data_IF_704320625283
#
_entry.id   IF_704320625283
#
_cell.length_a   1.000
_cell.length_b   1.000
_cell.length_c   1.000
_cell.angle_alpha   90.00
_cell.angle_beta   90.00
_cell.angle_gamma   90.00
#
_symmetry.space_group_name_H-M   'P 1'
#
loop_
_entity.id
_entity.type
_entity.pdbx_description
1 polymer ?
#
# COMPACT_ATOMS: atom_id res chain seq x y z
N UNK A 1 21.20 14.14 48.68
CA UNK A 1 20.11 15.26 48.19
C UNK A 1 20.30 15.59 46.76
N UNK A 2 19.25 15.41 46.23
CA UNK A 2 19.10 16.16 44.77
C UNK A 2 18.16 14.81 44.29
N UNK A 3 16.83 14.56 44.27
CA UNK A 3 15.76 14.23 43.99
C UNK A 3 15.39 15.14 42.78
N UNK A 4 13.99 14.97 42.14
CA UNK A 4 12.95 15.68 41.03
C UNK A 4 13.45 16.54 40.46
N UNK A 5 13.47 15.87 38.67
CA UNK A 5 13.35 16.57 37.67
C UNK A 5 13.26 16.14 36.56
N UNK A 6 12.30 15.05 36.60
CA UNK A 6 12.07 14.48 34.93
C UNK A 6 10.85 13.66 35.42
N UNK A 7 9.88 14.45 35.36
CA UNK A 7 8.41 13.95 35.59
C UNK A 7 7.02 14.86 35.58
N UNK A 8 7.93 15.75 34.11
CA UNK A 8 7.07 16.86 34.15
C UNK A 8 6.74 16.63 32.32
N UNK A 9 6.25 16.00 32.30
CA UNK A 9 5.64 15.43 30.47
C UNK A 9 4.80 14.82 29.88
N UNK A 10 3.52 15.19 30.12
CA UNK A 10 2.32 14.86 29.68
C UNK A 10 1.59 13.12 29.94
N UNK A 11 1.54 12.98 30.79
CA UNK A 11 0.64 11.37 30.71
C UNK A 11 -0.45 11.65 30.17
N UNK A 12 -0.61 12.08 28.97
CA UNK A 12 -1.82 11.78 28.24
C UNK A 12 -2.76 10.69 28.33
N UNK A 13 -3.60 10.21 29.17
CA UNK A 13 -4.42 9.47 29.62
C UNK A 13 -5.61 8.89 28.00
N UNK A 14 -5.19 8.09 27.30
CA UNK A 14 -5.85 7.61 26.29
C UNK A 14 -6.93 6.98 27.10
N UNK A 15 -7.96 7.66 27.05
CA UNK A 15 -9.72 7.65 27.20
C UNK A 15 -10.02 6.42 26.35
N UNK A 16 -10.99 5.49 26.86
CA UNK A 16 -11.14 4.44 26.16
C UNK A 16 -12.11 4.77 25.41
N UNK A 17 -12.06 6.15 24.50
CA UNK A 17 -13.06 6.16 23.11
C UNK A 17 -11.81 6.72 22.28
N UNK A 18 -11.79 5.79 20.97
CA UNK A 18 -10.49 5.86 19.67
C UNK A 18 -10.70 6.91 19.17
N UNK A 19 -9.95 8.37 18.86
CA UNK A 19 -9.59 9.52 18.37
C UNK A 19 -11.10 10.14 17.15
N UNK A 20 -12.07 10.42 17.37
CA UNK A 20 -13.28 11.32 16.34
C UNK A 20 -12.08 12.26 16.20
N UNK A 21 -11.39 11.96 15.18
CA UNK A 21 -10.73 12.84 14.20
C UNK A 21 -9.14 12.66 13.80
N UNK A 22 -9.06 12.26 12.78
CA UNK A 22 -7.73 11.90 11.77
C UNK A 22 -7.76 10.11 11.93
N UNK A 23 -8.64 9.64 11.11
CA UNK A 23 -8.36 7.80 10.80
C UNK A 23 -7.35 7.38 10.62
N UNK A 24 -6.48 7.30 11.57
CA UNK A 24 -5.41 6.61 11.78
C UNK A 24 -5.35 5.27 10.78
N UNK A 25 -3.95 5.29 10.38
CA UNK A 25 -3.96 3.45 9.78
C UNK A 25 -3.70 2.30 10.56
N UNK A 26 -3.89 1.68 10.82
CA UNK A 26 -3.42 0.13 11.44
C UNK A 26 -2.70 -0.48 10.94
N UNK A 27 -1.27 -0.07 11.26
CA UNK A 27 0.00 -1.32 10.91
C UNK A 27 0.06 -2.30 11.84
N UNK A 28 -0.10 -3.89 10.88
CA UNK A 28 -0.40 -4.68 11.73
C UNK A 28 1.23 -5.44 11.77
N UNK A 29 2.41 -5.66 12.78
CA UNK A 29 3.16 -5.88 13.13
C UNK A 29 3.22 -7.34 13.21
N UNK A 30 3.54 -8.35 12.24
CA UNK A 30 3.54 -9.72 12.37
C UNK A 30 5.23 -10.38 11.93
N UNK A 31 5.40 -10.58 12.62
CA UNK A 31 6.71 -11.76 12.61
C UNK A 31 8.17 -10.32 12.07
N UNK A 32 7.84 -9.51 12.48
CA UNK A 32 8.71 -8.67 12.00
C UNK A 32 8.34 -7.52 11.03
N UNK A 33 7.46 -8.44 10.05
CA UNK A 33 6.78 -7.39 8.85
C UNK A 33 5.85 -6.60 9.26
N UNK A 34 5.84 -5.32 8.59
CA UNK A 34 4.68 -4.25 8.56
C UNK A 34 3.54 -4.29 7.35
N UNK A 35 2.33 -5.03 7.72
CA UNK A 35 1.52 -5.22 6.70
C UNK A 35 0.29 -4.30 6.99
N UNK A 36 -0.27 -4.20 6.01
CA UNK A 36 -1.75 -3.00 5.64
C UNK A 36 -2.76 -4.33 5.17
N UNK A 37 -3.71 -5.05 6.02
CA UNK A 37 -5.10 -5.32 4.91
C UNK A 37 -6.01 -4.81 4.68
N UNK A 38 -6.54 -3.41 5.11
CA UNK A 38 -7.71 -2.82 4.89
C UNK A 38 -7.04 -2.04 3.51
N UNK A 39 -8.21 -2.38 2.32
CA UNK A 39 -8.06 -1.39 0.85
C UNK A 39 -8.28 -0.18 1.60
N UNK A 40 -9.04 0.13 2.32
CA UNK A 40 -9.50 1.74 2.33
C UNK A 40 -7.86 2.28 2.99
N UNK A 41 -7.66 1.61 4.18
CA UNK A 41 -6.52 2.15 4.64
C UNK A 41 -5.12 2.21 3.91
N UNK A 42 -4.94 1.33 3.14
CA UNK A 42 -3.98 1.42 1.69
C UNK A 42 -4.23 2.56 0.74
N UNK A 43 -5.82 2.83 0.48
CA UNK A 43 -6.09 4.26 -0.88
C UNK A 43 -5.69 5.24 0.07
N UNK A 44 -6.06 5.37 1.51
CA UNK A 44 -5.58 6.63 2.25
C UNK A 44 -3.89 6.77 2.17
N UNK A 45 -3.01 5.81 2.36
CA UNK A 45 -1.48 6.08 2.43
C UNK A 45 -0.95 6.33 0.90
N UNK A 46 -2.09 5.55 0.21
CA UNK A 46 -1.19 5.88 -1.45
C UNK A 46 -1.75 7.38 -1.51
N UNK A 47 -2.81 7.88 -1.57
CA UNK A 47 -3.49 9.55 -1.75
C UNK A 47 -2.52 10.39 -0.87
N UNK A 48 -2.80 10.24 0.94
CA UNK A 48 -2.22 11.40 1.60
C UNK A 48 -0.76 11.15 1.89
N UNK A 49 -0.09 9.95 1.98
CA UNK A 49 0.88 9.90 2.55
C UNK A 49 2.23 9.44 1.58
N UNK A 50 1.69 9.54 0.11
CA UNK A 50 2.45 8.94 -0.99
C UNK A 50 3.39 7.58 -0.52
N UNK A 51 2.49 6.62 0.40
CA UNK A 51 3.06 5.64 0.28
C UNK A 51 2.23 4.43 0.07
N UNK A 52 3.26 3.66 -0.66
CA UNK A 52 2.31 2.43 -1.51
C UNK A 52 2.50 0.97 -0.82
N UNK A 53 3.51 1.10 -0.38
CA UNK A 53 3.83 -0.81 -0.04
C UNK A 53 4.20 -2.02 -1.26
N UNK A 54 4.61 -2.69 -0.43
CA UNK A 54 4.68 -3.42 -1.82
C UNK A 54 3.66 -4.70 -1.53
N UNK A 55 2.41 -5.03 -2.46
CA UNK A 55 1.71 -5.93 -2.76
C UNK A 55 2.46 -7.58 -2.06
N UNK A 56 1.99 -7.85 -1.01
CA UNK A 56 2.17 -9.23 -1.18
C UNK A 56 1.73 -10.59 -1.36
N UNK A 57 0.16 -10.15 -1.01
CA UNK A 57 -1.28 -11.11 -0.89
C UNK A 57 -1.06 -11.72 -1.96
N UNK A 58 -1.54 -13.09 -1.96
CA UNK A 58 -2.10 -14.29 -3.10
C UNK A 58 -3.65 -13.53 -3.58
N UNK A 59 -3.90 -13.44 -4.70
CA UNK A 59 -5.55 -13.03 -4.80
C UNK A 59 -5.90 -14.44 -4.89
N UNK A 60 -7.44 -14.81 -3.78
CA UNK A 60 -8.29 -16.05 -3.69
C UNK A 60 -8.34 -16.54 -4.22
N UNK A 61 -9.00 -16.14 -5.51
CA UNK A 61 -9.43 -16.31 -6.77
C UNK A 61 -8.26 -17.10 -7.26
N UNK A 62 -7.35 -16.99 -7.77
CA UNK A 62 -6.17 -17.51 -8.42
C UNK A 62 -5.09 -17.48 -7.92
N UNK A 63 -4.54 -18.62 -6.86
CA UNK A 63 -3.82 -19.03 -5.95
C UNK A 63 -2.40 -19.20 -6.17
N UNK A 64 -2.36 -19.98 -7.47
CA UNK A 64 -1.22 -20.32 -8.29
C UNK A 64 -0.37 -19.17 -9.02
N UNK A 65 -1.31 -18.27 -8.83
CA UNK A 65 -0.38 -16.69 -9.62
C UNK A 65 0.34 -16.03 -8.88
N UNK A 66 1.53 -16.03 -8.86
CA UNK A 66 2.75 -15.31 -8.20
C UNK A 66 2.94 -14.34 -8.95
N UNK A 67 2.22 -13.97 -10.07
CA UNK A 67 2.69 -12.88 -11.21
C UNK A 67 2.05 -11.51 -10.44
N UNK A 68 0.36 -11.19 -10.19
CA UNK A 68 0.18 -10.63 -9.50
C UNK A 68 -0.34 -10.62 -8.31
N UNK A 69 0.80 -9.75 -7.22
CA UNK A 69 0.30 -9.95 -5.96
C UNK A 69 -0.96 -9.06 -5.90
N UNK A 70 -1.76 -9.00 -4.71
CA UNK A 70 -2.65 -8.70 -3.86
C UNK A 70 -2.50 -8.29 -2.47
N UNK A 71 -3.54 -7.75 -1.78
CA UNK A 71 -3.48 -7.22 -0.77
C UNK A 71 -2.71 -8.30 -0.08
N UNK A 72 -2.26 -8.00 1.51
CA UNK A 72 -2.06 -7.12 2.55
C UNK A 72 -0.60 -6.39 1.27
N UNK A 73 -0.64 -4.88 1.86
CA UNK A 73 0.99 -4.68 1.53
C UNK A 73 1.61 -4.97 2.86
N UNK A 74 3.01 -4.85 2.55
CA UNK A 74 3.73 -4.62 3.17
C UNK A 74 4.63 -3.78 2.94
N UNK A 75 4.87 -2.82 4.30
CA UNK A 75 5.66 -1.63 4.46
C UNK A 75 7.20 -1.72 5.14
N UNK A 76 7.74 -0.88 4.50
CA UNK A 76 9.22 -1.31 4.92
C UNK A 76 9.85 -0.55 6.29
N UNK A 77 10.19 -0.89 7.03
CA UNK A 77 10.65 -0.28 8.46
C UNK A 77 10.93 1.45 7.96
N UNK A 78 11.31 1.89 7.15
CA UNK A 78 11.65 3.37 7.00
C UNK A 78 10.34 4.09 6.85
N UNK A 79 9.54 3.58 6.10
CA UNK A 79 7.93 4.00 5.43
C UNK A 79 7.24 4.02 6.97
N UNK A 80 7.61 2.86 8.18
CA UNK A 80 6.22 3.02 9.03
C UNK A 80 6.72 3.69 9.69
N UNK A 81 8.48 4.29 10.09
CA UNK A 81 9.03 5.41 11.01
C UNK A 81 8.46 6.84 10.38
N UNK A 82 8.54 7.08 8.82
CA UNK A 82 8.10 8.16 8.64
C UNK A 82 6.16 8.87 8.59
N UNK A 83 5.62 7.43 8.68
CA UNK A 83 4.14 7.38 8.89
C UNK A 83 3.77 7.71 10.66
N UNK A 84 4.55 6.68 11.44
CA UNK A 84 4.50 7.14 12.66
C UNK A 84 5.13 8.67 13.34
N UNK A 85 6.06 9.06 12.94
CA UNK A 85 6.27 10.95 12.85
C UNK A 85 5.56 11.75 12.87
N UNK A 86 4.66 11.53 11.69
CA UNK A 86 3.25 12.20 10.60
C UNK A 86 2.25 12.11 11.26
N UNK A 87 1.80 11.52 12.60
CA UNK A 87 1.03 10.36 13.14
C UNK A 87 -0.30 10.44 12.13
N UNK A 88 0.32 9.60 11.06
CA UNK A 88 -0.63 9.28 9.84
C UNK A 88 -0.86 7.83 10.26
N UNK A 89 -0.13 7.19 10.47
CA UNK A 89 -0.24 5.43 11.34
C UNK A 89 0.06 4.71 12.81
N UNK A 90 -0.24 3.86 12.94
CA UNK A 90 0.12 3.22 14.43
C UNK A 90 0.42 1.96 14.22
N UNK A 91 1.24 1.62 14.94
CA UNK A 91 1.50 0.19 14.66
C UNK A 91 1.38 -1.21 16.23
N UNK A 92 0.70 -1.74 15.70
CA UNK A 92 0.08 -3.00 16.45
C UNK A 92 0.82 -4.42 16.50
N UNK A 93 1.48 -5.16 17.66
CA UNK A 93 1.10 -6.51 17.75
C UNK A 93 0.56 -6.99 17.11
N UNK A 94 0.01 -7.86 16.61
CA UNK A 94 -1.07 -8.43 16.27
C UNK A 94 -1.22 -9.92 17.07
N UNK A 95 0.30 -10.68 17.41
CA UNK A 95 0.07 -11.54 17.81
C UNK A 95 -0.19 -11.28 19.27
N UNK A 96 -0.09 -9.93 19.83
CA UNK A 96 -0.19 -10.04 21.38
C UNK A 96 -1.30 -9.32 21.43
N UNK A 97 -2.28 -8.67 20.55
CA UNK A 97 -3.24 -8.10 20.62
C UNK A 97 -4.27 -8.98 20.34
N UNK A 98 -4.13 -10.10 19.22
CA UNK A 98 -4.97 -11.45 19.17
C UNK A 98 -5.24 -12.07 20.83
N UNK A 99 -3.95 -12.59 20.95
CA UNK A 99 -3.83 -12.96 22.47
C UNK A 99 -4.77 -12.43 23.41
N UNK A 100 -4.67 -11.54 23.57
CA UNK A 100 -5.14 -10.35 24.80
C UNK A 100 -6.79 -10.34 24.55
N UNK A 101 -6.96 -10.27 23.15
CA UNK A 101 -8.83 -9.71 22.83
C UNK A 101 -9.14 -11.58 23.13
N UNK A 102 -8.13 -12.32 23.23
CA UNK A 102 -9.00 -14.14 23.31
C UNK A 102 -8.88 -14.10 24.92
N UNK A 103 -8.35 -13.50 25.50
CA UNK A 103 -7.96 -13.97 26.88
C UNK A 103 -8.86 -12.96 27.66
N UNK A 104 -9.76 -11.91 26.96
CA UNK A 104 -10.61 -11.22 27.93
C UNK A 104 -11.73 -11.22 27.74
N UNK A 105 -12.56 -11.82 28.69
CA UNK A 105 -13.90 -11.97 29.22
C UNK A 105 -15.11 -10.80 28.44
N UNK A 106 -14.25 -9.97 27.79
CA UNK A 106 -15.35 -9.08 27.22
C UNK A 106 -16.03 -9.47 25.87
N UNK A 107 -16.63 -11.06 25.65
CA UNK A 107 -16.42 -11.68 24.26
C UNK A 107 -18.21 -11.80 23.74
N UNK A 108 -19.18 -11.18 24.71
CA UNK A 108 -19.90 -11.16 24.20
C UNK A 108 -20.93 -9.92 23.64
N UNK A 109 -20.19 -8.96 24.02
CA UNK A 109 -20.25 -7.66 23.62
C UNK A 109 -19.83 -7.41 21.95
N UNK A 110 -18.82 -7.37 22.02
CA UNK A 110 -17.50 -8.05 20.69
C UNK A 110 -18.04 -8.58 19.77
N UNK A 111 -18.21 -9.95 20.24
CA UNK A 111 -19.08 -11.11 19.39
C UNK A 111 -20.43 -10.17 18.51
N UNK A 112 -21.05 -9.94 19.64
CA UNK A 112 -22.43 -9.39 18.83
C UNK A 112 -22.14 -7.98 18.12
N UNK A 113 -21.11 -7.48 18.29
CA UNK A 113 -20.70 -6.19 17.40
C UNK A 113 -20.15 -6.72 15.75
N UNK A 114 -19.40 -7.98 16.13
CA UNK A 114 -18.36 -8.93 15.00
C UNK A 114 -19.54 -9.68 14.14
N UNK A 115 -20.68 -10.06 14.79
CA UNK A 115 -21.96 -10.89 14.15
C UNK A 115 -22.89 -10.04 12.94
N UNK A 116 -22.91 -8.57 13.84
CA UNK A 116 -23.57 -7.37 13.19
C UNK A 116 -22.74 -6.93 12.00
N UNK A 117 -21.48 -6.68 12.17
CA UNK A 117 -20.56 -5.56 11.24
C UNK A 117 -20.66 -7.46 10.11
N UNK A 118 -20.58 -8.75 10.36
CA UNK A 118 -20.36 -9.50 8.77
C UNK A 118 -21.50 -9.71 8.57
N UNK A 119 -23.35 -9.54 8.96
CA UNK A 119 -24.25 -9.37 8.43
C UNK A 119 -24.33 -8.33 7.58
N UNK A 120 -23.74 -6.83 8.32
CA UNK A 120 -23.73 -5.68 7.32
C UNK A 120 -22.96 -5.84 6.00
N UNK A 121 -21.59 -6.85 6.10
CA UNK A 121 -20.54 -6.82 5.15
C UNK A 121 -21.63 -7.87 4.02
N UNK A 122 -22.22 -8.59 4.60
CA UNK A 122 -22.45 -9.67 3.19
C UNK A 122 -23.72 -8.74 2.44
N UNK A 123 -24.88 -7.75 3.15
CA UNK A 123 -26.01 -7.63 2.67
C UNK A 123 -25.26 -6.65 1.91
N UNK A 124 -23.95 -6.03 1.87
CA UNK A 124 -23.20 -4.82 1.28
C UNK A 124 -22.86 -5.78 -0.07
N UNK A 125 -22.19 -6.93 0.24
CA UNK A 125 -21.51 -7.64 -1.46
C UNK A 125 -22.21 -8.39 -1.86
N UNK A 126 -23.62 -8.55 -1.34
CA UNK A 126 -24.85 -9.08 -2.31
C UNK A 126 -25.05 -7.96 -2.98
N UNK A 127 -25.66 -6.94 -2.19
CA UNK A 127 -26.09 -5.58 -3.04
C UNK A 127 -25.10 -5.32 -4.22
N UNK A 128 -23.93 -5.32 -4.22
CA UNK A 128 -22.66 -4.38 -5.29
C UNK A 128 -22.68 -5.88 -6.10
N UNK A 129 -22.61 -6.85 -5.89
CA UNK A 129 -22.69 -8.32 -6.87
C UNK A 129 -23.63 -7.95 -7.40
N UNK A 130 -24.86 -7.47 -7.07
CA UNK A 130 -26.82 -7.89 -7.35
C UNK A 130 -26.57 -6.23 -8.68
N UNK A 131 -26.10 -5.83 -8.01
CA UNK A 131 -25.91 -4.39 -9.06
C UNK A 131 -24.95 -4.38 -10.22
N UNK A 132 -23.73 -5.47 -10.10
CA UNK A 132 -22.71 -5.47 -11.08
C UNK A 132 -23.32 -6.83 -12.37
N UNK A 133 -24.34 -7.41 -12.22
CA UNK A 133 -24.66 -8.48 -12.82
C UNK A 133 -25.68 -8.22 -13.52
N UNK A 134 -26.50 -7.08 -12.80
CA UNK A 134 -27.47 -6.13 -13.56
C UNK A 134 -27.10 -5.61 -14.64
N UNK A 135 -25.86 -4.57 -14.35
CA UNK A 135 -24.92 -3.80 -15.42
C UNK A 135 -24.31 -4.88 -16.28
N UNK A 136 -23.92 -5.86 -16.23
CA UNK A 136 -23.36 -6.50 -17.48
C UNK A 136 -24.61 -7.10 -18.13
N UNK A 137 -25.98 -7.67 -17.85
CA UNK A 137 -27.16 -8.16 -17.94
C UNK A 137 -27.51 -6.75 -19.48
N UNK A 138 -27.40 -5.45 -18.77
CA UNK A 138 -28.02 -4.51 -19.74
C UNK A 138 -26.89 -4.27 -20.79
N UNK A 139 -25.46 -4.20 -20.42
CA UNK A 139 -24.25 -4.18 -21.70
C UNK A 139 -24.37 -5.14 -22.33
N UNK A 140 -24.83 -6.65 -22.17
CA UNK A 140 -24.75 -7.36 -22.92
C UNK A 140 -26.24 -7.25 -23.86
N UNK A 141 -27.16 -6.85 -23.52
CA UNK A 141 -28.56 -6.68 -23.94
C UNK A 141 -28.47 -5.56 -25.40
N UNK A 142 -27.51 -4.04 -24.84
CA UNK A 142 -26.97 -3.71 -25.92
C UNK A 142 -26.19 -3.63 -26.97
N UNK A 143 -25.42 -4.61 -26.79
CA UNK A 143 -24.39 -5.40 -27.93
C UNK A 143 -25.36 -6.49 -28.44
N UNK A 144 -26.48 -7.14 -27.87
CA UNK A 144 -26.94 -8.08 -28.89
C UNK A 144 -27.91 -7.37 -30.01
N UNK A 145 -28.75 -6.49 -29.17
CA UNK A 145 -29.00 -5.29 -30.33
C UNK A 145 -28.90 -4.42 -31.05
N UNK A 146 -27.56 -4.33 -31.05
CA UNK A 146 -26.94 -3.76 -32.17
C UNK A 146 -26.41 -4.63 -33.20
N UNK A 147 -25.99 -6.11 -32.85
CA UNK A 147 -25.36 -6.97 -34.14
C UNK A 147 -26.87 -7.60 -34.50
N UNK A 148 -28.18 -7.42 -33.86
CA UNK A 148 -28.85 -8.20 -34.83
C UNK A 148 -29.19 -6.89 -35.96
N UNK A 149 -29.04 -5.62 -35.57
CA UNK A 149 -29.64 -4.65 -36.61
C UNK A 149 -28.39 -4.67 -37.53
N UNK A 150 -27.16 -5.18 -37.61
CA UNK A 150 -26.22 -5.33 -38.37
C UNK A 150 -26.11 -6.32 -39.50
N UNK A 151 -27.33 -7.79 -38.60
CA UNK A 151 -26.86 -8.70 -39.34
C UNK A 151 -28.62 -9.06 -40.15
N UNK A 152 -29.44 -7.99 -39.85
CA UNK A 152 -30.39 -7.77 -40.70
C UNK A 152 -30.38 -6.48 -42.25
N UNK A 153 -29.26 -5.91 -41.80
CA UNK A 153 -28.65 -5.27 -42.82
C UNK A 153 -27.87 -5.97 -44.17
N UNK A 154 -27.65 -7.03 -43.86
CA UNK A 154 -26.29 -7.23 -44.57
C UNK A 154 -27.15 -8.75 -45.05
N UNK A 155 -28.12 -8.99 -45.15
CA UNK A 155 -28.75 -9.99 -46.44
C UNK A 155 -28.71 -10.08 -47.99
N UNK A 156 -27.76 -8.37 -48.20
CA UNK A 156 -27.88 -8.12 -49.45
C UNK A 156 -26.79 -8.02 -49.65
N UNK A 157 -25.96 -8.86 -50.38
CA UNK A 157 -24.46 -8.66 -51.14
C UNK A 157 -23.54 -10.36 -50.87
N UNK A 158 -23.62 -11.04 -51.77
CA UNK A 158 -22.41 -12.08 -52.20
C UNK A 158 -21.50 -10.93 -52.89
N UNK A 159 -20.21 -12.33 -52.23
CA UNK A 159 -19.31 -11.60 -52.84
C UNK A 159 -17.41 -12.10 -52.33
N UNK A 160 -16.52 -13.11 -52.15
CA UNK A 160 -16.22 -13.79 -52.11
C UNK A 160 -14.80 -13.26 -51.52
N UNK A 161 -13.60 -13.93 -50.36
CA UNK A 161 -12.43 -14.13 -50.26
C UNK A 161 -11.82 -13.22 -49.29
N UNK A 162 -10.96 -13.61 -48.10
CA UNK A 162 -10.09 -13.88 -47.10
C UNK A 162 -8.83 -12.58 -47.56
N UNK A 163 -8.77 -12.01 -45.88
CA UNK A 163 -7.68 -12.54 -45.73
C UNK A 163 -7.52 -12.36 -43.94
N UNK A 164 -6.66 -13.44 -43.03
CA UNK A 164 -5.69 -13.36 -41.99
C UNK A 164 -6.20 -13.09 -40.98
N UNK A 165 -6.90 -13.47 -39.77
CA UNK A 165 -7.46 -13.48 -38.44
C UNK A 165 -5.87 -14.28 -37.53
N UNK A 166 -5.14 -12.88 -36.87
CA UNK A 166 -4.60 -13.34 -35.83
C UNK A 166 -5.25 -13.05 -34.67
N UNK A 167 -4.57 -13.92 -33.94
CA UNK A 167 -5.74 -14.48 -32.59
C UNK A 167 -5.38 -13.70 -31.63
N UNK A 168 -6.33 -12.95 -31.40
CA UNK A 168 -7.05 -12.59 -29.75
C UNK A 168 -7.29 -13.31 -29.21
N UNK A 169 -6.48 -14.25 -28.40
CA UNK A 169 -6.84 -14.84 -27.36
C UNK A 169 -8.29 -14.60 -26.53
N UNK A 170 -9.26 -15.54 -26.99
CA UNK A 170 -10.53 -15.53 -26.66
C UNK A 170 -10.35 -16.06 -25.25
N UNK A 171 -10.59 -15.00 -24.60
CA UNK A 171 -11.01 -15.63 -22.66
C UNK A 171 -11.96 -16.34 -22.78
N UNK A 172 -11.87 -17.96 -22.77
CA UNK A 172 -13.12 -18.57 -22.03
C UNK A 172 -13.72 -18.07 -21.44
N UNK A 173 -14.71 -17.21 -21.33
CA UNK A 173 -15.68 -16.68 -20.38
C UNK A 173 -16.44 -18.01 -19.91
N UNK A 174 -15.72 -18.53 -18.99
CA UNK A 174 -16.04 -19.63 -18.02
C UNK A 174 -17.94 -19.16 -17.00
N UNK A 175 -18.97 -19.42 -17.86
CA UNK A 175 -20.28 -19.43 -17.87
C UNK A 175 -20.63 -20.67 -16.00
N UNK A 176 -19.74 -19.34 -14.95
CA UNK A 176 -20.36 -20.13 -13.87
C UNK A 176 -21.22 -18.99 -13.01
N UNK A 177 -22.93 -19.71 -13.20
CA UNK A 177 -23.49 -19.56 -12.46
C UNK A 177 -23.39 -19.26 -11.16
N UNK A 178 -23.02 -18.16 -10.66
CA UNK A 178 -22.60 -17.56 -9.12
C UNK A 178 -24.00 -17.65 -8.78
N UNK A 179 -24.33 -19.15 -8.14
CA UNK A 179 -25.23 -19.14 -7.11
C UNK A 179 -24.93 -18.86 -5.75
N UNK A 180 -25.85 -17.61 -5.77
CA UNK A 180 -25.35 -16.33 -4.74
C UNK A 180 -26.28 -17.01 -3.28
N UNK A 181 -26.43 -17.92 -2.79
CA UNK A 181 -27.36 -19.19 -2.14
C UNK A 181 -25.99 -19.10 -0.95
N UNK A 182 -24.91 -18.73 -1.19
CA UNK A 182 -23.88 -19.13 -0.09
C UNK A 182 -22.89 -18.28 -0.03
N UNK A 183 -23.03 -16.74 0.33
CA UNK A 183 -21.47 -15.96 0.07
C UNK A 183 -21.26 -15.84 1.46
N UNK A 184 -20.29 -16.56 1.99
CA UNK A 184 -19.53 -16.18 2.90
C UNK A 184 -18.35 -15.09 2.35
N UNK A 185 -18.53 -13.99 3.59
CA UNK A 185 -17.27 -13.12 3.93
C UNK A 185 -16.73 -13.32 4.91
N UNK A 186 -15.14 -13.04 4.71
CA UNK A 186 -14.14 -12.95 5.23
C UNK A 186 -13.69 -11.80 5.48
N UNK A 187 -13.67 -11.14 6.49
CA UNK A 187 -13.32 -10.10 6.67
C UNK A 187 -11.62 -9.83 6.70
N UNK A 188 -11.22 -8.43 6.26
CA UNK A 188 -9.69 -8.37 5.39
C UNK A 188 -8.92 -7.71 6.66
N UNK A 189 -10.00 -7.80 7.84
CA UNK A 189 -9.03 -7.05 9.09
C UNK A 189 -9.93 -7.32 10.42
N UNK A 190 -9.12 -7.32 10.87
CA UNK A 190 -9.75 -7.84 12.72
C UNK A 190 -9.65 -6.48 13.57
N UNK A 191 -9.56 -4.82 12.75
CA UNK A 191 -9.53 -3.57 13.54
C UNK A 191 -10.72 -3.10 14.44
N UNK A 192 -11.79 -4.06 13.65
CA UNK A 192 -13.55 -3.44 14.36
C UNK A 192 -13.63 -4.78 15.37
N UNK A 193 -13.39 -5.02 15.96
CA UNK A 193 -12.45 -6.05 17.16
C UNK A 193 -11.68 -6.35 17.81
N UNK A 194 -10.57 -5.92 17.84
CA UNK A 194 -9.37 -5.37 18.16
C UNK A 194 -9.29 -4.12 18.72
N UNK A 195 -9.58 -4.14 20.27
CA UNK A 195 -9.21 -2.72 20.55
C UNK A 195 -8.08 -2.01 20.10
N UNK A 196 -7.52 -1.25 20.34
CA UNK A 196 -6.01 -0.58 20.25
C UNK A 196 -4.87 -1.26 21.02
N UNK A 197 -5.53 -2.34 22.26
CA UNK A 197 -4.57 -3.29 22.68
C UNK A 197 -3.37 -3.69 22.04
N UNK A 198 -2.03 -3.50 22.41
CA UNK A 198 -0.79 -3.87 21.91
C UNK A 198 -0.36 -3.17 20.69
N UNK A 199 -0.91 -1.78 20.84
CA UNK A 199 0.06 -0.54 20.27
C UNK A 199 1.65 -1.25 20.42
N UNK A 200 2.36 -1.15 19.91
CA UNK A 200 3.67 -0.93 19.85
C UNK A 200 4.16 0.48 20.22
N UNK A 201 4.98 0.57 20.95
CA UNK A 201 5.83 2.04 21.05
C UNK A 201 7.29 1.72 20.19
N UNK A 202 6.82 2.05 19.48
CA UNK A 202 8.46 2.18 18.16
C UNK A 202 9.43 3.10 18.68
N UNK A 203 10.46 2.57 19.04
CA UNK A 203 11.60 3.09 19.89
C UNK A 203 11.90 3.46 18.13
N UNK A 204 12.06 4.81 18.41
CA UNK A 204 12.71 5.65 17.33
C UNK A 204 14.36 6.04 17.37
N UNK A 205 14.34 4.67 16.87
CA UNK A 205 15.95 4.29 16.77
C UNK A 205 15.76 4.52 14.92
N UNK A 206 16.80 5.73 14.84
CA UNK A 206 16.85 6.35 13.17
C UNK A 206 17.40 5.42 12.62
N UNK A 207 16.26 4.38 12.05
CA UNK A 207 16.24 3.72 10.80
C UNK A 207 16.77 4.25 9.70
N UNK A 208 17.50 4.40 8.67
CA UNK A 208 18.12 5.30 7.80
C UNK A 208 16.55 5.30 6.78
N UNK A 209 15.93 6.49 6.93
CA UNK A 209 14.35 6.62 7.05
C UNK A 209 14.05 8.41 7.06
N UNK A 210 15.03 8.66 7.09
CA UNK A 210 15.29 10.21 6.94
C UNK A 210 14.90 10.85 5.50
N UNK A 211 15.70 10.36 4.50
CA UNK A 211 15.17 10.32 3.13
C UNK A 211 14.16 10.11 2.74
N UNK A 212 13.65 8.97 2.96
CA UNK A 212 12.38 8.38 2.60
C UNK A 212 11.38 9.05 3.57
N UNK A 213 11.47 9.98 4.65
CA UNK A 213 10.29 11.06 5.45
C UNK A 213 10.43 11.76 4.10
N UNK A 214 11.94 12.88 4.02
CA UNK A 214 12.08 13.76 3.43
C UNK A 214 11.39 14.05 1.52
N UNK A 215 11.54 12.75 1.10
CA UNK A 215 10.89 12.43 -0.15
C UNK A 215 9.60 12.25 -0.67
N UNK A 216 8.96 11.83 0.68
CA UNK A 216 7.40 11.36 0.91
C UNK A 216 6.93 12.80 1.31
N UNK A 217 7.28 13.65 1.97
CA UNK A 217 6.89 15.43 2.42
C UNK A 217 7.17 16.31 1.44
N UNK A 218 7.96 16.09 0.37
CA UNK A 218 7.95 16.79 -0.93
C UNK A 218 7.44 16.39 -1.80
N UNK A 219 6.06 14.91 -1.86
CA UNK A 219 5.54 15.07 -2.96
C UNK A 219 5.60 13.21 -3.44
N UNK A 220 6.82 13.04 -3.44
CA UNK A 220 7.40 12.04 -3.93
C UNK A 220 6.84 10.39 -3.39
N UNK A 221 6.75 9.74 -4.57
CA UNK A 221 6.37 8.24 -4.21
C UNK A 221 7.54 7.06 -4.34
N UNK A 222 7.81 6.11 -3.80
CA UNK A 222 8.89 5.19 -4.10
C UNK A 222 8.53 3.92 -3.90
N UNK A 223 9.30 3.27 -4.38
CA UNK A 223 9.56 1.70 -4.58
C UNK A 223 10.53 1.65 -4.14
N UNK A 224 10.66 -0.24 -3.70
CA UNK A 224 12.37 -0.72 -3.55
C UNK A 224 12.95 -0.67 -5.07
N UNK A 225 14.25 0.38 -4.64
CA UNK A 225 15.53 0.08 -5.32
C UNK A 225 16.00 -1.22 -6.19
N UNK A 226 16.04 -1.85 -5.93
CA UNK A 226 16.94 -3.07 -5.94
C UNK A 226 17.00 -3.81 -6.94
N UNK A 227 16.00 -3.68 -7.64
CA UNK A 227 16.16 -4.36 -9.28
C UNK A 227 17.31 -3.14 -10.28
N UNK A 228 17.23 -2.21 -9.59
CA UNK A 228 18.50 -0.87 -10.36
C UNK A 228 19.61 -0.59 -9.59
N UNK A 229 19.38 -1.39 -8.44
CA UNK A 229 20.93 -1.49 -7.48
C UNK A 229 20.88 0.10 -6.39
N UNK A 230 19.84 0.33 -6.10
CA UNK A 230 19.51 1.61 -5.05
C UNK A 230 18.81 0.96 -4.19
N UNK A 231 18.57 1.78 -3.11
CA UNK A 231 17.58 1.89 -1.74
C UNK A 231 15.93 2.23 -2.43
N UNK A 232 16.00 3.00 -3.38
CA UNK A 232 14.47 3.68 -3.63
C UNK A 232 14.96 4.10 -5.51
N UNK A 233 13.40 3.73 -5.84
CA UNK A 233 13.46 4.06 -7.32
C UNK A 233 12.14 5.21 -6.94
N UNK A 234 12.33 6.53 -7.10
CA UNK A 234 11.67 8.08 -6.59
C UNK A 234 11.15 8.12 -7.64
N UNK A 235 9.30 8.48 -7.49
CA UNK A 235 8.98 8.86 -8.46
C UNK A 235 8.37 10.49 -8.20
N UNK A 236 7.84 10.81 -9.56
CA UNK A 236 7.00 12.36 -9.53
C UNK A 236 6.01 12.15 -8.74
N UNK A 237 5.50 11.25 -8.81
CA UNK A 237 3.53 11.15 -8.22
C UNK A 237 3.42 9.72 -8.28
N UNK A 238 2.24 9.21 -8.16
CA UNK A 238 1.88 7.63 -8.27
C UNK A 238 2.80 6.48 -9.37
N UNK A 239 3.51 5.90 -9.29
CA UNK A 239 4.22 4.58 -9.91
C UNK A 239 3.33 4.32 -11.42
N UNK A 240 1.86 4.03 -10.72
CA UNK A 240 0.77 3.39 -11.87
C UNK A 240 0.87 4.38 -12.80
N UNK A 241 1.47 5.84 -12.94
CA UNK A 241 1.09 7.09 -13.53
C UNK A 241 2.34 7.47 -13.94
N UNK A 242 3.14 7.36 -12.91
CA UNK A 242 4.59 8.17 -13.54
C UNK A 242 5.72 6.65 -13.38
N UNK A 243 6.69 6.96 -14.48
CA UNK A 243 7.99 6.70 -14.36
C UNK A 243 9.00 7.08 -13.24
N UNK A 244 9.79 6.51 -12.56
CA UNK A 244 10.76 6.91 -11.25
C UNK A 244 11.59 7.85 -12.45
N UNK A 245 12.02 9.20 -11.61
CA UNK A 245 13.49 9.92 -12.27
C UNK A 245 14.86 9.86 -11.56
N UNK A 246 14.52 9.45 -9.89
CA UNK A 246 15.77 8.97 -9.45
C UNK A 246 16.15 7.41 -9.01
N UNK A 247 17.02 7.11 -8.99
CA UNK A 247 17.72 5.52 -7.92
C UNK A 247 18.54 6.68 -6.61
N UNK A 248 17.80 6.16 -5.43
CA UNK A 248 18.25 7.05 -4.70
C UNK A 248 18.38 5.91 -3.37
N UNK A 249 19.98 6.35 -3.11
CA UNK A 249 20.79 5.85 -1.76
C UNK A 249 20.64 7.33 -0.68
N UNK A 250 19.98 6.72 0.62
CA UNK A 250 20.57 7.25 2.11
C UNK A 250 22.04 6.50 2.55
N UNK A 251 22.51 7.28 3.45
CA UNK A 251 24.09 7.68 4.15
C UNK A 251 23.73 8.61 5.12
N UNK A 252 24.27 8.18 6.45
CA UNK A 252 24.80 8.86 7.29
C UNK A 252 25.60 10.43 7.34
N UNK A 253 25.54 11.24 7.61
CA UNK A 253 25.87 12.56 7.54
C UNK A 253 27.63 12.37 7.42
N UNK A 254 28.27 11.70 8.17
CA UNK A 254 29.65 11.60 8.72
C UNK A 254 30.03 9.99 8.08
N UNK A 255 29.08 9.18 7.51
CA UNK A 255 30.03 8.10 6.60
C UNK A 255 30.79 8.53 5.33
N UNK A 256 31.45 7.76 5.20
CA UNK A 256 32.39 7.90 4.30
C UNK A 256 31.81 6.91 3.06
N UNK A 257 31.79 7.56 2.30
CA UNK A 257 31.17 7.30 0.81
C UNK A 257 32.51 6.57 -0.44
N UNK A 258 32.25 5.01 -0.14
CA UNK A 258 33.93 4.68 -1.54
C UNK A 258 33.24 5.28 -2.59
N UNK A 259 34.09 5.72 -3.69
CA UNK A 259 34.27 6.53 -4.55
C UNK A 259 33.61 5.50 -5.90
N UNK A 260 34.00 4.41 -5.36
CA UNK A 260 33.40 3.26 -6.51
C UNK A 260 31.48 3.20 -6.41
N UNK A 261 31.14 3.41 -5.21
CA UNK A 261 29.47 3.15 -4.67
C UNK A 261 28.92 4.28 -5.74
N UNK A 262 29.72 5.84 -5.77
CA UNK A 262 29.18 7.14 -6.05
C UNK A 262 29.47 6.26 -8.01
N UNK A 263 30.46 6.06 -8.70
CA UNK A 263 30.33 5.77 -9.82
C UNK A 263 29.66 4.38 -10.42
N UNK A 264 29.52 3.35 -9.52
CA UNK A 264 28.55 2.29 -9.26
C UNK A 264 26.88 3.20 -9.86
N UNK A 265 26.75 3.75 -8.60
CA UNK A 265 25.38 4.21 -8.41
C UNK A 265 24.79 5.20 -9.89
N UNK A 266 26.04 6.04 -10.15
CA UNK A 266 25.52 6.96 -11.22
C UNK A 266 25.75 5.84 -12.66
N UNK A 267 26.32 5.06 -12.85
CA UNK A 267 26.64 4.48 -14.21
C UNK A 267 25.04 3.14 -14.08
N UNK A 268 24.66 2.85 -12.75
CA UNK A 268 23.22 2.21 -12.99
C UNK A 268 21.72 2.76 -13.24
N UNK A 269 22.14 4.08 -12.27
CA UNK A 269 20.90 5.03 -12.66
C UNK A 269 20.55 5.31 -14.22
N UNK A 270 21.98 6.29 -14.67
CA UNK A 270 21.75 6.76 -15.88
C UNK A 270 21.34 5.57 -16.82
N UNK A 271 21.78 4.19 -16.79
CA UNK A 271 22.02 3.15 -17.96
C UNK A 271 20.01 2.98 -17.97
N UNK A 272 19.44 3.19 -17.08
CA UNK A 272 18.04 3.29 -17.32
C UNK A 272 17.39 4.81 -17.27
N UNK A 273 18.34 5.90 -17.71
CA UNK A 273 18.09 7.11 -17.64
C UNK A 273 16.98 7.60 -16.78
N UNK A 274 18.02 7.95 -15.47
CA UNK A 274 17.19 8.00 -14.10
C UNK A 274 18.84 8.76 -13.78
N UNK A 275 18.32 9.83 -12.82
CA UNK A 275 19.89 10.85 -12.15
C UNK A 275 19.97 9.96 -10.60
N UNK A 276 20.83 9.83 -10.59
CA UNK A 276 21.28 8.94 -8.69
C UNK A 276 21.35 9.98 -8.00
N UNK A 277 20.30 9.53 -7.14
CA UNK A 277 20.40 10.50 -5.51
C UNK A 277 20.91 9.75 -4.61
N UNK A 278 21.66 11.32 -3.92
CA UNK A 278 22.62 10.25 -2.42
C UNK A 278 21.68 11.42 -1.54
N UNK A 279 21.42 11.10 -0.22
CA UNK A 279 20.70 11.58 0.84
C UNK A 279 21.14 11.21 1.84
N UNK A 280 21.42 12.45 2.75
CA UNK A 280 21.64 12.17 4.28
C UNK A 280 20.94 13.57 4.80
N UNK A 281 20.77 12.86 6.63
CA UNK A 281 20.90 13.82 7.37
C UNK A 281 21.48 14.40 7.99
N UNK A 282 21.38 16.11 8.20
CA UNK A 282 22.52 16.95 8.62
C UNK A 282 22.32 16.70 10.50
N UNK A 283 23.75 16.19 11.30
CA UNK A 283 23.35 15.44 12.67
C UNK A 283 23.80 17.23 13.24
N UNK A 284 23.85 17.98 12.74
CA UNK A 284 24.22 19.25 13.56
C UNK A 284 23.70 20.19 13.81
N UNK A 285 22.19 19.84 14.18
CA UNK A 285 21.12 19.59 14.83
C UNK A 285 20.50 18.76 16.02
N UNK A 286 20.76 18.47 16.91
CA UNK A 286 19.92 17.64 17.77
C UNK A 286 18.36 17.44 17.75
N UNK A 287 17.95 18.60 17.36
CA UNK A 287 16.45 18.33 16.67
C UNK A 287 16.27 18.12 15.39
N UNK A 288 15.13 17.03 15.25
CA UNK A 288 14.47 16.64 13.96
C UNK A 288 14.17 17.35 13.22
N UNK A 289 14.86 18.15 12.15
CA UNK A 289 14.20 19.10 11.65
C UNK A 289 13.81 18.50 9.99
N UNK A 290 12.98 18.47 9.22
CA UNK A 290 13.22 18.47 8.13
C UNK A 290 13.72 18.73 7.12
N UNK A 291 14.28 20.18 7.01
CA UNK A 291 15.06 21.28 6.66
C UNK A 291 16.33 20.79 6.62
N UNK A 292 16.63 19.80 7.44
CA UNK A 292 18.24 18.62 8.03
C UNK A 292 18.91 18.03 6.95
N UNK A 293 17.79 17.58 5.74
CA UNK A 293 18.16 16.67 5.21
C UNK A 293 18.46 17.30 3.51
N UNK A 294 20.02 16.74 3.64
CA UNK A 294 20.71 17.47 2.02
C UNK A 294 20.51 16.36 1.19
N UNK A 295 19.97 16.81 -0.18
CA UNK A 295 20.13 15.89 -1.28
C UNK A 295 21.59 16.15 -2.31
N UNK A 296 21.97 15.37 -2.98
CA UNK A 296 22.90 15.43 -4.10
C UNK A 296 22.58 14.56 -5.39
N UNK A 297 21.90 15.17 -6.84
CA UNK A 297 21.61 14.52 -7.77
C UNK A 297 22.99 14.38 -8.69
N UNK A 298 23.58 13.19 -8.94
CA UNK A 298 24.48 12.85 -9.73
C UNK A 298 24.20 12.21 -10.69
N UNK A 299 25.17 12.70 -12.48
CA UNK A 299 24.47 12.54 -13.39
C UNK A 299 25.96 12.46 -13.76
N UNK A 300 26.17 11.49 -14.99
CA UNK A 300 27.11 11.63 -16.01
C UNK A 300 27.34 12.79 -16.88
N UNK A 301 28.64 14.08 -16.34
CA UNK A 301 28.35 14.65 -17.23
C UNK A 301 28.81 14.00 -18.68
N UNK A 302 28.30 13.47 -19.89
CA UNK A 302 29.14 13.63 -21.37
C UNK A 302 29.19 14.82 -21.80
N UNK A 303 30.58 15.06 -21.88
CA UNK A 303 31.02 15.50 -23.25
C UNK A 303 30.61 15.13 -24.85
#
# INVERSE_FOLDING_TARGET
MHGALYDRLGRMSLAADGPKGLELVRISNIAGRYLVFDPDAVARLRRRDNTNGTLVGTTPQQPTQNVFLGLPIELRPEEVCALLRRNSAYVVDSVDAHNTSLRSDSSAASRGHFIKYLRGSKQAAHYTLSKRSAQKGRGAATYERSSEDVVRSRSSRSGDEHIASAGINRVQHDKQNINVGHLAVTTVSSATLLASAGILQFDRTPARDALCGFLQSHGHYMTPGLRFGAQYSVYPGDPLRFHAHFMANEYYWDEQIPILDIVGGGRLATAVKKAFLIGGRDTTSETYDPDSIRTYSIEWAAM
#
